data_IF_887059564460
#
_entry.id   IF_887059564460
#
_cell.length_a   1.000
_cell.length_b   1.000
_cell.length_c   1.000
_cell.angle_alpha   90.00
_cell.angle_beta   90.00
_cell.angle_gamma   90.00
#
_symmetry.space_group_name_H-M   'P 1'
#
loop_
_entity.id
_entity.type
_entity.pdbx_description
1 polymer ?
#
# COMPACT_ATOMS: atom_id res chain seq x y z
N UNK A 1 -27.33 31.96 -4.26
CA UNK A 1 -26.09 32.81 -4.80
C UNK A 1 -25.08 31.74 -4.81
N UNK A 2 -24.60 31.86 -6.32
CA UNK A 2 -23.99 30.73 -6.91
C UNK A 2 -22.37 31.25 -6.39
N UNK A 3 -21.77 30.12 -6.10
CA UNK A 3 -20.26 30.73 -6.13
C UNK A 3 -19.53 29.00 -6.52
N UNK A 4 -19.35 29.11 -8.58
CA UNK A 4 -18.46 28.30 -8.93
C UNK A 4 -16.50 28.62 -8.82
N UNK A 5 -16.29 27.54 -8.28
CA UNK A 5 -14.53 27.62 -8.46
C UNK A 5 -14.42 26.33 -9.15
N UNK A 6 -13.76 27.27 -10.01
CA UNK A 6 -13.18 25.89 -10.77
C UNK A 6 -11.91 26.47 -10.74
N UNK A 7 -11.06 25.57 -10.59
CA UNK A 7 -9.91 25.03 -10.11
C UNK A 7 -9.26 23.96 -11.31
N UNK A 8 -8.51 25.41 -11.94
CA UNK A 8 -7.75 24.66 -13.47
C UNK A 8 -6.66 23.90 -12.73
N UNK A 9 -6.83 22.63 -13.14
CA UNK A 9 -5.42 21.80 -13.07
C UNK A 9 -4.71 22.10 -14.11
N UNK A 10 -3.39 22.50 -13.89
CA UNK A 10 -2.06 22.48 -14.96
C UNK A 10 -1.32 21.02 -14.70
N UNK A 11 -1.53 20.60 -15.90
CA UNK A 11 -0.37 19.17 -15.76
C UNK A 11 1.08 19.80 -16.39
N UNK A 12 1.84 19.87 -15.73
CA UNK A 12 3.18 19.49 -16.45
C UNK A 12 3.46 18.68 -16.77
N UNK A 13 3.51 18.12 -18.09
CA UNK A 13 4.44 17.16 -18.65
C UNK A 13 6.03 17.68 -18.77
N UNK A 14 6.98 16.56 -17.79
CA UNK A 14 8.39 16.68 -17.59
C UNK A 14 8.74 15.54 -18.53
N UNK A 15 9.20 15.65 -19.76
CA UNK A 15 9.86 14.91 -20.20
C UNK A 15 11.23 14.63 -19.68
N UNK A 16 11.65 13.69 -19.50
CA UNK A 16 13.01 12.95 -18.73
C UNK A 16 13.64 12.28 -19.60
N UNK A 17 14.64 12.36 -20.62
CA UNK A 17 15.21 11.93 -21.28
C UNK A 17 16.81 11.56 -20.45
N UNK A 18 16.61 10.04 -20.29
CA UNK A 18 17.88 9.27 -19.89
C UNK A 18 18.86 8.74 -20.94
N UNK A 19 19.66 9.35 -21.11
CA UNK A 19 20.60 8.64 -21.99
C UNK A 19 21.73 7.56 -20.88
N UNK A 20 21.34 6.44 -21.42
CA UNK A 20 22.81 5.66 -21.14
C UNK A 20 23.60 5.78 -21.85
N UNK A 21 24.94 6.12 -21.84
CA UNK A 21 26.10 5.29 -22.61
C UNK A 21 26.87 4.90 -21.93
N UNK A 22 27.13 3.01 -22.57
CA UNK A 22 27.56 2.39 -22.33
C UNK A 22 28.65 2.40 -22.91
N UNK A 23 30.33 3.00 -23.27
CA UNK A 23 31.19 2.76 -23.80
C UNK A 23 31.92 1.29 -23.63
N UNK A 24 31.94 0.16 -24.45
CA UNK A 24 32.96 -0.98 -24.56
C UNK A 24 33.28 -1.49 -26.42
N UNK A 25 34.67 -0.95 -26.20
CA UNK A 25 35.18 -1.69 -27.14
C UNK A 25 35.35 -3.32 -27.55
N UNK A 26 35.29 -3.60 -28.98
CA UNK A 26 36.77 -4.06 -29.10
C UNK A 26 36.43 -4.20 -30.78
N UNK A 27 37.35 -3.94 -31.58
CA UNK A 27 38.14 -4.19 -32.98
C UNK A 27 38.02 -5.81 -33.14
N UNK A 28 37.51 -6.14 -34.78
CA UNK A 28 38.69 -6.85 -35.18
C UNK A 28 38.27 -6.63 -37.08
N UNK A 29 39.11 -6.49 -37.35
CA UNK A 29 39.31 -5.91 -38.89
C UNK A 29 39.26 -7.23 -40.13
N UNK A 30 38.55 -6.45 -41.26
CA UNK A 30 39.18 -6.73 -42.67
C UNK A 30 38.28 -7.48 -43.24
N UNK A 31 37.80 -7.14 -44.86
CA UNK A 31 38.43 -7.84 -46.00
C UNK A 31 36.74 -8.10 -46.71
N UNK A 32 36.70 -6.37 -47.67
CA UNK A 32 37.52 -6.33 -49.00
C UNK A 32 36.32 -7.52 -49.71
N UNK A 33 35.62 -7.39 -50.74
CA UNK A 33 35.49 -7.56 -52.31
C UNK A 33 34.04 -7.59 -53.16
N UNK A 34 33.92 -6.63 -53.59
CA UNK A 34 33.46 -6.82 -55.00
C UNK A 34 32.69 -7.99 -55.67
N UNK A 35 31.52 -7.75 -56.16
CA UNK A 35 30.82 -7.71 -57.33
C UNK A 35 29.69 -7.59 -57.58
N UNK A 36 29.60 -6.85 -58.75
CA UNK A 36 28.79 -5.87 -59.86
C UNK A 36 27.92 -7.03 -59.95
N UNK A 37 26.69 -6.46 -60.45
CA UNK A 37 26.29 -7.02 -61.73
C UNK A 37 24.21 -7.36 -61.39
N UNK A 38 23.39 -6.66 -61.74
CA UNK A 38 22.27 -7.05 -62.92
C UNK A 38 20.89 -7.02 -61.93
N UNK A 39 20.12 -5.73 -62.74
CA UNK A 39 19.10 -5.62 -62.79
C UNK A 39 18.06 -7.11 -62.87
N UNK A 40 16.69 -7.13 -62.47
CA UNK A 40 15.69 -7.43 -62.88
C UNK A 40 14.61 -6.91 -62.44
N UNK A 41 13.47 -6.49 -63.31
CA UNK A 41 12.13 -5.71 -62.46
C UNK A 41 11.66 -7.27 -61.97
N UNK A 42 10.72 -7.03 -60.64
CA UNK A 42 9.38 -8.25 -60.79
C UNK A 42 8.38 -7.06 -60.32
N UNK A 43 7.40 -7.05 -60.34
CA UNK A 43 6.56 -6.84 -59.42
C UNK A 43 5.83 -7.26 -59.33
N UNK A 44 5.57 -6.91 -57.72
CA UNK A 44 4.49 -7.88 -56.40
C UNK A 44 4.31 -7.69 -55.77
N UNK A 45 3.11 -7.33 -55.57
CA UNK A 45 2.17 -6.82 -54.32
C UNK A 45 2.48 -6.67 -52.60
N UNK A 46 2.85 -5.54 -52.56
CA UNK A 46 2.40 -4.71 -51.20
C UNK A 46 1.02 -5.71 -50.64
N UNK A 47 1.34 -6.15 -49.80
CA UNK A 47 0.36 -7.01 -48.63
C UNK A 47 0.80 -5.90 -47.52
N UNK A 48 -0.13 -5.11 -47.26
CA UNK A 48 0.19 -4.32 -46.20
C UNK A 48 -1.12 -4.69 -45.11
N UNK A 49 0.06 -5.67 -44.14
CA UNK A 49 -0.33 -6.59 -43.07
C UNK A 49 -0.80 -5.09 -42.09
N UNK A 50 -1.95 -5.27 -42.19
CA UNK A 50 -2.27 -3.57 -40.55
C UNK A 50 -2.76 -4.82 -39.48
N UNK A 51 -1.63 -4.58 -38.65
CA UNK A 51 -1.47 -4.95 -37.26
C UNK A 51 -2.51 -3.73 -36.70
N UNK A 52 -4.07 -4.42 -36.60
CA UNK A 52 -4.87 -4.15 -35.59
C UNK A 52 -4.50 -4.07 -34.29
N UNK A 53 -3.68 -2.53 -33.73
CA UNK A 53 -3.66 -2.36 -32.36
C UNK A 53 -4.83 -2.49 -31.66
N UNK A 54 -5.25 -3.70 -31.18
CA UNK A 54 -6.38 -3.84 -29.97
C UNK A 54 -5.62 -2.47 -28.75
N UNK A 55 -6.29 -1.52 -28.59
CA UNK A 55 -6.03 -0.74 -27.66
C UNK A 55 -7.02 -1.59 -26.50
N UNK A 56 -6.23 -2.10 -25.65
CA UNK A 56 -6.78 -2.55 -24.00
C UNK A 56 -7.34 -0.96 -23.62
N UNK A 57 -8.40 -0.83 -23.78
CA UNK A 57 -9.42 -0.13 -23.07
C UNK A 57 -9.44 -0.32 -21.80
N UNK A 58 -8.25 0.22 -20.98
CA UNK A 58 -8.28 -0.28 -19.16
C UNK A 58 -9.63 0.67 -18.42
N UNK A 59 -10.13 0.14 -18.26
CA UNK A 59 -11.46 -0.12 -17.71
C UNK A 59 -11.40 0.57 -16.30
N UNK A 60 -10.57 2.28 -16.07
CA UNK A 60 -10.59 2.26 -14.72
C UNK A 60 -12.16 2.39 -14.17
N UNK A 61 -12.29 1.15 -13.27
CA UNK A 61 -13.41 1.13 -12.17
C UNK A 61 -13.50 2.73 -11.06
N UNK A 62 -14.79 3.35 -11.27
CA UNK A 62 -14.34 4.35 -10.47
C UNK A 62 -14.13 4.14 -9.09
N UNK A 63 -13.20 4.60 -8.66
CA UNK A 63 -12.80 5.19 -7.15
C UNK A 63 -13.48 5.18 -6.24
N UNK A 64 -14.13 4.44 -5.34
CA UNK A 64 -14.97 4.66 -4.34
C UNK A 64 -14.29 5.65 -3.34
N UNK A 65 -14.51 6.79 -2.93
CA UNK A 65 -13.98 7.48 -1.88
C UNK A 65 -14.76 6.43 -0.20
N UNK A 66 -13.57 5.91 -0.06
CA UNK A 66 -14.28 5.13 1.62
C UNK A 66 -13.95 6.48 2.48
N UNK A 67 -15.32 6.90 3.36
CA UNK A 67 -15.02 7.60 4.67
C UNK A 67 -13.85 6.74 6.05
N UNK A 68 -13.15 7.68 5.92
CA UNK A 68 -12.10 7.27 7.51
C UNK A 68 -12.93 7.00 8.70
N UNK A 69 -12.89 5.56 9.24
CA UNK A 69 -13.44 5.27 10.37
C UNK A 69 -13.24 5.98 11.49
N UNK A 70 -14.24 6.75 12.24
CA UNK A 70 -14.23 7.12 13.77
C UNK A 70 -14.10 5.83 14.82
N UNK A 71 -13.04 6.01 16.14
CA UNK A 71 -12.88 5.44 17.04
C UNK A 71 -14.09 5.41 18.11
N UNK A 72 -14.87 4.89 18.51
CA UNK A 72 -16.43 4.60 19.44
C UNK A 72 -15.62 4.57 21.35
N UNK A 73 -14.55 3.73 20.73
CA UNK A 73 -13.66 3.07 21.86
C UNK A 73 -12.18 3.27 21.69
N UNK A 74 -11.45 3.52 22.68
CA UNK A 74 -10.01 3.81 22.50
C UNK A 74 -9.28 3.50 23.46
N UNK A 75 -7.92 3.29 23.31
CA UNK A 75 -6.81 2.65 24.10
C UNK A 75 -6.37 4.35 24.66
N UNK A 76 -6.02 3.89 26.07
CA UNK A 76 -5.03 4.86 26.90
C UNK A 76 -4.43 4.22 28.53
N UNK A 77 -3.57 4.66 28.52
CA UNK A 77 -3.36 4.87 30.03
C UNK A 77 -1.80 3.61 30.23
N UNK A 78 -1.90 2.68 31.52
CA UNK A 78 -0.86 1.93 31.84
C UNK A 78 -1.78 1.06 32.36
N UNK A 79 -1.10 -0.32 32.89
CA UNK A 79 -1.77 -1.17 33.58
C UNK A 79 -0.55 -2.33 33.94
N UNK A 80 -0.42 -2.78 35.19
CA UNK A 80 0.49 -3.70 35.78
C UNK A 80 -0.09 -4.78 35.97
N UNK A 81 0.35 -6.17 35.16
CA UNK A 81 0.37 -7.75 35.39
C UNK A 81 1.45 -7.89 36.66
N UNK A 82 1.67 -9.28 36.93
CA UNK A 82 2.43 -10.23 37.41
C UNK A 82 2.81 -11.41 36.46
N UNK A 83 3.56 -11.86 36.40
CA UNK A 83 4.15 -12.92 35.70
C UNK A 83 3.07 -14.51 36.09
N UNK A 84 2.13 -14.57 34.77
CA UNK A 84 1.39 -15.39 35.27
C UNK A 84 -0.13 -14.90 35.05
N UNK A 85 -0.26 -13.79 35.41
CA UNK A 85 -1.48 -13.13 35.75
C UNK A 85 -2.32 -13.07 34.49
N UNK A 86 -3.45 -13.49 34.63
CA UNK A 86 -4.69 -13.19 33.29
C UNK A 86 -4.91 -11.32 33.42
N UNK A 87 -4.44 -11.34 32.00
CA UNK A 87 -4.75 -10.27 31.61
C UNK A 87 -6.13 -9.40 31.21
N UNK A 88 -6.69 -8.51 31.32
CA UNK A 88 -8.02 -8.04 30.70
C UNK A 88 -7.88 -7.79 29.44
N UNK A 89 -8.93 -8.32 28.49
CA UNK A 89 -9.00 -7.71 27.24
C UNK A 89 -8.76 -6.12 27.29
N UNK A 90 -7.81 -5.87 25.83
CA UNK A 90 -7.92 -4.52 25.20
C UNK A 90 -9.26 -3.77 24.63
N UNK A 91 -9.50 -3.27 24.15
CA UNK A 91 -10.74 -2.79 23.14
C UNK A 91 -10.65 -1.68 22.87
N UNK A 92 -11.03 -1.67 21.06
CA UNK A 92 -10.91 -0.61 20.13
C UNK A 92 -12.15 -0.92 19.81
N UNK A 93 -12.61 0.19 19.35
CA UNK A 93 -14.23 0.13 18.50
C UNK A 93 -14.50 1.62 17.59
N UNK A 94 -15.18 1.20 16.66
CA UNK A 94 -14.70 1.91 15.25
C UNK A 94 -15.96 1.99 15.04
N UNK A 95 -16.75 3.24 14.05
CA UNK A 95 -18.10 3.20 13.31
C UNK A 95 -17.61 3.94 12.56
N UNK A 96 -18.39 3.73 10.89
CA UNK A 96 -18.13 4.58 9.97
C UNK A 96 -19.49 5.28 9.22
N UNK A 97 -19.86 5.85 8.12
CA UNK A 97 -20.70 6.85 7.70
C UNK A 97 -21.44 6.03 6.72
N UNK A 98 -20.17 6.08 5.96
CA UNK A 98 -20.45 5.12 4.51
C UNK A 98 -20.76 3.47 4.50
N UNK A 99 -20.93 3.11 5.74
CA UNK A 99 -21.36 1.44 5.44
C UNK A 99 -20.53 0.66 5.38
N UNK A 100 -19.60 1.23 5.20
CA UNK A 100 -17.68 -0.04 4.76
C UNK A 100 -17.84 -1.03 5.83
N UNK A 101 -17.10 -2.03 5.79
CA UNK A 101 -17.09 -3.07 6.88
C UNK A 101 -15.68 -2.88 7.38
N UNK A 102 -15.97 -2.56 8.59
CA UNK A 102 -14.46 -2.51 9.91
C UNK A 102 -14.40 -3.59 9.90
N UNK A 103 -12.63 -3.87 10.05
CA UNK A 103 -11.78 -5.01 10.08
C UNK A 103 -10.44 -4.33 11.26
N UNK A 104 -9.95 -4.94 11.77
CA UNK A 104 -9.08 -5.01 12.97
C UNK A 104 -8.10 -5.43 12.73
N UNK A 105 -6.54 -4.63 12.81
CA UNK A 105 -5.29 -5.59 12.95
C UNK A 105 -4.57 -4.88 14.27
N UNK A 106 -3.99 -5.76 15.05
CA UNK A 106 -3.74 -5.31 16.71
C UNK A 106 -2.05 -5.41 16.27
N UNK A 107 -1.53 -4.36 16.70
CA UNK A 107 0.23 -4.29 16.98
C UNK A 107 0.90 -4.37 18.34
N UNK A 108 1.67 -4.61 18.35
CA UNK A 108 2.81 -4.33 19.59
C UNK A 108 3.95 -3.70 19.01
N UNK A 109 4.60 -2.95 20.19
CA UNK A 109 5.30 -1.88 20.06
C UNK A 109 6.43 -2.23 21.09
N UNK A 110 7.75 -2.10 21.62
CA UNK A 110 8.80 -1.43 22.89
C UNK A 110 8.78 0.28 23.07
N UNK A 111 7.65 0.72 22.17
CA UNK A 111 8.04 2.62 22.49
C UNK A 111 6.32 2.83 22.32
N UNK A 112 5.83 3.71 23.29
CA UNK A 112 5.08 4.37 23.11
C UNK A 112 4.56 4.94 21.60
N UNK A 113 4.22 4.71 20.62
CA UNK A 113 4.20 4.96 19.22
C UNK A 113 3.26 3.99 18.87
N UNK A 114 2.04 4.50 18.50
CA UNK A 114 0.88 4.06 17.71
C UNK A 114 0.98 3.82 15.99
N UNK A 115 2.28 3.53 15.78
CA UNK A 115 2.74 3.33 14.30
C UNK A 115 4.44 2.43 14.58
N UNK A 116 4.43 1.44 13.45
CA UNK A 116 5.76 1.05 13.13
C UNK A 116 5.85 0.11 13.85
N UNK A 117 4.76 -0.55 14.91
CA UNK A 117 5.24 -1.41 15.56
C UNK A 117 4.89 -3.10 14.85
N UNK A 118 4.98 -4.28 15.15
CA UNK A 118 4.89 -5.65 14.83
C UNK A 118 3.44 -6.04 14.64
N UNK A 119 2.84 -6.00 13.57
CA UNK A 119 1.48 -6.88 13.53
C UNK A 119 1.25 -8.20 14.65
N UNK A 120 0.45 -8.57 15.11
CA UNK A 120 0.03 -9.61 16.30
C UNK A 120 -0.76 -10.31 15.03
N UNK A 121 -0.20 -11.78 14.85
CA UNK A 121 -0.72 -12.53 13.95
C UNK A 121 -1.81 -13.35 14.37
N UNK A 122 -2.99 -13.45 13.60
CA UNK A 122 -4.23 -13.60 13.89
C UNK A 122 -4.94 -12.62 15.03
N UNK A 123 -4.37 -11.24 15.57
CA UNK A 123 -5.14 -10.35 16.23
C UNK A 123 -5.86 -9.79 15.53
N UNK A 124 -7.21 -10.04 14.70
CA UNK A 124 -8.22 -9.36 13.69
C UNK A 124 -9.60 -8.96 14.56
N UNK A 125 -9.66 -8.99 15.91
CA UNK A 125 -11.22 -8.66 16.88
C UNK A 125 -10.76 -7.61 17.47
N UNK A 126 -12.02 -7.22 17.53
CA UNK A 126 -12.09 -5.44 18.41
C UNK A 126 -11.27 -5.73 19.80
N UNK A 127 -11.22 -6.73 20.05
CA UNK A 127 -10.52 -6.87 21.29
C UNK A 127 -9.09 -7.78 21.16
N UNK A 128 -8.30 -7.43 22.36
CA UNK A 128 -6.67 -8.28 22.32
C UNK A 128 -6.63 -8.33 23.82
N UNK A 129 -6.34 -9.84 24.18
CA UNK A 129 -6.01 -10.31 25.85
C UNK A 129 -3.89 -10.38 25.32
N UNK A 130 -3.58 -9.25 25.87
CA UNK A 130 -2.17 -9.53 25.76
C UNK A 130 -1.69 -10.50 26.77
N UNK A 131 -0.27 -11.05 26.42
CA UNK A 131 0.53 -12.28 27.42
C UNK A 131 1.15 -11.36 28.41
N UNK A 132 1.23 -12.27 29.71
CA UNK A 132 1.69 -11.71 30.67
C UNK A 132 3.07 -12.96 31.21
N UNK A 133 2.98 -13.75 30.25
CA UNK A 133 4.31 -14.86 30.40
C UNK A 133 5.13 -14.81 30.49
N UNK A 134 5.85 -13.24 30.17
CA UNK A 134 7.14 -13.15 30.39
C UNK A 134 7.29 -11.24 30.86
N UNK A 135 8.00 -11.03 31.67
CA UNK A 135 9.16 -9.61 32.51
C UNK A 135 9.13 -8.40 30.90
N UNK A 136 8.13 -7.38 31.20
CA UNK A 136 8.77 -5.91 30.70
C UNK A 136 7.61 -5.59 29.98
N UNK A 137 8.16 -4.57 29.48
CA UNK A 137 7.43 -3.11 28.96
C UNK A 137 6.76 -3.24 27.81
N UNK A 138 5.46 -3.29 27.25
CA UNK A 138 4.76 -3.33 25.77
C UNK A 138 3.89 -2.45 25.58
N UNK A 139 3.83 -2.41 24.78
CA UNK A 139 2.87 -0.77 23.78
C UNK A 139 1.79 -1.61 22.50
N UNK A 140 0.17 -1.42 22.93
CA UNK A 140 -0.37 -1.89 22.04
C UNK A 140 -1.21 -1.30 21.57
N UNK A 141 -1.80 -1.36 20.01
CA UNK A 141 -2.48 -0.68 19.63
C UNK A 141 -3.10 -1.20 18.59
N UNK A 142 -4.59 -1.04 17.47
CA UNK A 142 -5.22 -1.24 16.39
C UNK A 142 -5.27 -0.47 15.33
N UNK A 143 -5.13 -0.95 14.41
CA UNK A 143 -5.81 0.04 13.31
C UNK A 143 -7.43 -0.58 12.88
N UNK A 144 -8.19 0.11 12.82
CA UNK A 144 -9.39 -0.14 12.40
C UNK A 144 -10.08 0.06 11.02
N UNK A 145 -9.53 -0.70 10.20
CA UNK A 145 -10.05 -0.37 8.45
C UNK A 145 -11.34 -0.77 8.08
N UNK A 146 -11.82 0.51 7.17
CA UNK A 146 -13.58 0.67 6.10
C UNK A 146 -13.06 -0.06 5.08
N UNK A 147 -13.78 -0.98 4.58
CA UNK A 147 -13.51 -1.20 3.27
C UNK A 147 -15.21 -1.37 2.42
N UNK A 148 -14.67 -0.42 1.32
CA UNK A 148 -16.29 -0.71 0.23
C UNK A 148 -15.36 -1.61 -1.10
N UNK A 149 -15.51 -2.27 -1.60
CA UNK A 149 -15.38 -2.81 -2.89
C UNK A 149 -13.53 -2.91 -2.53
N UNK A 150 -12.96 -2.69 -3.45
CA UNK A 150 -11.48 -2.51 -4.08
C UNK A 150 -10.75 -1.27 -2.94
N UNK A 151 -11.42 -0.37 -2.10
CA UNK A 151 -11.35 1.18 -1.28
C UNK A 151 -10.98 0.65 -0.01
N UNK A 152 -10.42 1.46 0.53
CA UNK A 152 -10.30 1.53 1.75
C UNK A 152 -9.58 2.77 2.39
N UNK A 153 -9.93 3.08 4.01
CA UNK A 153 -9.49 4.10 4.87
C UNK A 153 -9.44 3.80 5.95
N UNK A 154 -8.34 3.87 7.01
CA UNK A 154 -8.12 3.91 8.44
C UNK A 154 -8.07 5.03 9.14
N UNK A 155 -8.14 4.14 10.66
CA UNK A 155 -7.56 4.87 11.99
C UNK A 155 -6.72 4.02 12.24
N UNK A 156 -5.70 4.67 13.45
CA UNK A 156 -5.01 4.15 14.44
C UNK A 156 -5.41 4.71 15.78
N UNK A 157 -5.85 3.47 16.49
CA UNK A 157 -5.95 3.74 17.93
C UNK A 157 -4.72 4.65 18.70
N UNK A 158 -5.00 5.42 19.96
CA UNK A 158 -3.81 5.42 20.72
C UNK A 158 -3.35 3.95 21.33
N UNK A 159 -2.11 4.42 22.28
CA UNK A 159 -1.33 3.11 22.57
C UNK A 159 -1.71 2.35 24.28
N UNK A 160 -2.12 2.04 24.56
CA UNK A 160 -2.15 1.13 25.94
C UNK A 160 -0.56 0.88 26.24
N UNK A 161 -0.16 0.96 27.37
CA UNK A 161 1.11 0.24 28.11
C UNK A 161 0.43 -0.96 29.19
N UNK A 162 1.19 -2.16 28.82
CA UNK A 162 1.05 -3.07 29.52
C UNK A 162 2.37 -3.78 30.18
N UNK A 163 3.13 -3.38 31.36
CA UNK A 163 3.89 -3.61 32.61
C UNK A 163 3.76 -5.17 32.91
N UNK A 164 4.30 -6.31 32.47
CA UNK A 164 4.83 -7.18 33.44
C UNK A 164 5.54 -7.53 34.41
N UNK A 165 5.49 -7.79 35.36
CA UNK A 165 6.76 -7.85 36.34
C UNK A 165 7.07 -8.88 37.13
N UNK A 166 8.12 -9.28 37.54
CA UNK A 166 8.24 -10.29 38.79
C UNK A 166 7.48 -10.73 39.42
N UNK A 167 6.85 -12.40 39.49
CA UNK A 167 5.96 -12.71 40.43
C UNK A 167 6.06 -12.70 42.07
#
# INVERSE_FOLDING_TARGET
MRNKWIKKCLIFFSTGCLMFAAAGCSQVDTLKEKAQGVADQVMGNTDEEEEEQEEEEVVQEPEVEVAKPELTTNLSGSVTYKVGDTAKALTVEATTTDGGTITYQWYQSSTNKNGGGTPIDGATENTYVPSTKEEGTMYYYAVATSTIGNSSNGVTSDTAEVIVSSA
#
